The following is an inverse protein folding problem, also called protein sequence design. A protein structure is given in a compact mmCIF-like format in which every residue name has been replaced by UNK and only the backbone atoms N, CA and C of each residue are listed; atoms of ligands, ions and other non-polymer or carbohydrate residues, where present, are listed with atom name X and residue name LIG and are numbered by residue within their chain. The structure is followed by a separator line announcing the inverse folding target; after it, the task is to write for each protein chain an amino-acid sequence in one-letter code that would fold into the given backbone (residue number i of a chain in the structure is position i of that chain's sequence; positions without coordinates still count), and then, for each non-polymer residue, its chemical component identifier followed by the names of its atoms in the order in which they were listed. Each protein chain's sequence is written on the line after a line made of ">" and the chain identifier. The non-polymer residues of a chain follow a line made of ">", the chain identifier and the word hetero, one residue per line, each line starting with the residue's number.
data_IF_375054801402
#
_entry.id   IF_375054801402
#
_cell.length_a   1.000
_cell.length_b   1.000
_cell.length_c   1.000
_cell.angle_alpha   90.00
_cell.angle_beta   90.00
_cell.angle_gamma   90.00
#
_symmetry.space_group_name_H-M   'P 1'
#
loop_
_entity.id
_entity.type
_entity.pdbx_description
1 polymer ?
#
# COMPACT_ATOMS: atom_id res chain seq x y z
N UNK A 1 28.12 -14.53 6.10
CA UNK A 1 26.97 -14.38 6.80
C UNK A 1 26.66 -12.58 6.57
N UNK A 2 27.66 -11.87 6.54
CA UNK A 2 27.24 -10.20 6.08
C UNK A 2 26.52 -9.79 5.50
N UNK A 3 27.49 -11.01 4.10
CA UNK A 3 27.32 -10.47 2.66
C UNK A 3 26.04 -11.05 2.28
N UNK A 4 25.33 -11.77 2.57
CA UNK A 4 23.85 -12.26 2.63
C UNK A 4 22.98 -10.93 2.82
N UNK A 5 23.26 -11.01 4.42
CA UNK A 5 22.20 -9.94 4.49
C UNK A 5 22.32 -8.70 3.85
N UNK A 6 23.58 -8.36 3.76
CA UNK A 6 23.35 -6.59 2.62
C UNK A 6 22.62 -7.38 1.53
N UNK A 7 22.78 -8.18 0.56
CA UNK A 7 21.94 -8.38 -0.65
C UNK A 7 20.98 -8.95 -0.32
N UNK A 8 20.43 -9.43 1.24
CA UNK A 8 18.94 -9.74 0.80
C UNK A 8 18.28 -8.08 1.48
N UNK A 9 18.59 -7.13 1.99
CA UNK A 9 18.44 -5.75 2.18
C UNK A 9 17.84 -4.92 1.20
N UNK A 10 19.34 -5.16 0.14
CA UNK A 10 19.20 -4.57 -1.37
C UNK A 10 18.06 -5.16 -2.16
N UNK A 11 17.66 -6.10 -2.58
CA UNK A 11 16.44 -6.49 -2.68
C UNK A 11 15.35 -6.72 -2.17
N UNK A 12 15.18 -5.93 -0.83
CA UNK A 12 13.87 -5.39 -0.55
C UNK A 12 14.02 -4.26 -1.18
N UNK A 13 14.77 -3.01 -1.19
CA UNK A 13 15.29 -1.96 -1.16
C UNK A 13 14.36 -1.85 -3.10
N UNK A 14 14.98 -2.30 -3.54
CA UNK A 14 14.67 -2.54 -5.02
C UNK A 14 13.82 -2.88 -5.44
N UNK A 15 12.48 -3.85 -4.59
CA UNK A 15 11.72 -4.48 -4.85
C UNK A 15 10.29 -2.84 -4.14
N UNK A 16 10.82 -2.35 -3.33
CA UNK A 16 9.80 -1.28 -2.84
C UNK A 16 9.74 -0.24 -3.66
N UNK A 17 11.00 0.62 -4.75
CA UNK A 17 11.25 1.19 -5.97
C UNK A 17 10.78 0.84 -6.78
N UNK A 18 10.66 -0.59 -7.72
CA UNK A 18 10.57 -1.19 -9.43
C UNK A 18 9.35 -1.89 -8.82
N UNK A 19 8.80 -2.15 -8.15
CA UNK A 19 7.65 -2.78 -8.15
C UNK A 19 6.22 -2.23 -8.78
N UNK A 20 6.24 -1.19 -8.65
CA UNK A 20 4.78 -0.20 -9.20
C UNK A 20 5.25 -0.57 -10.72
N UNK A 21 4.09 -1.70 -11.14
CA UNK A 21 4.02 -1.57 -12.37
C UNK A 21 3.68 -0.27 -13.01
N UNK A 22 4.21 -0.69 -14.21
CA UNK A 22 4.20 1.45 -14.53
C UNK A 22 2.48 1.13 -15.51
N UNK A 23 1.95 1.82 -14.49
CA UNK A 23 0.41 2.33 -14.75
C UNK A 23 0.62 3.49 -15.60
N UNK A 24 0.29 3.94 -17.13
CA UNK A 24 -0.01 4.95 -17.85
C UNK A 24 -0.50 5.79 -17.24
N UNK A 25 0.07 7.40 -17.19
CA UNK A 25 -0.58 8.37 -16.44
C UNK A 25 -1.84 8.62 -17.21
N UNK A 26 -3.12 8.89 -16.56
CA UNK A 26 -4.04 9.05 -17.43
C UNK A 26 -3.77 10.62 -18.19
N UNK A 27 -4.41 10.60 -19.41
CA UNK A 27 -3.79 11.78 -20.21
C UNK A 27 -5.13 12.54 -20.83
N UNK A 28 -6.43 12.36 -20.10
CA UNK A 28 -6.84 13.75 -19.63
C UNK A 28 -7.47 13.26 -18.24
N UNK A 29 -8.32 14.61 -17.79
CA UNK A 29 -8.95 14.97 -16.29
C UNK A 29 -9.90 13.99 -15.97
N UNK A 30 -11.06 13.50 -16.89
CA UNK A 30 -11.43 12.85 -16.76
C UNK A 30 -10.95 11.37 -16.53
N UNK A 31 -10.23 10.78 -17.11
CA UNK A 31 -8.94 9.36 -16.74
C UNK A 31 -8.30 10.25 -15.10
N UNK A 32 -8.36 11.08 -15.26
CA UNK A 32 -8.02 11.54 -13.37
C UNK A 32 -8.61 11.25 -12.06
N UNK A 33 -9.73 11.40 -12.54
CA UNK A 33 -11.00 11.72 -11.65
C UNK A 33 -11.09 10.02 -11.70
N UNK A 34 -11.85 9.74 -12.51
CA UNK A 34 -12.39 8.10 -12.50
C UNK A 34 -10.40 6.90 -11.61
N UNK A 35 -9.41 7.80 -11.58
CA UNK A 35 -7.85 7.05 -10.76
C UNK A 35 -8.75 7.12 -9.29
N UNK A 36 -8.91 8.54 -9.60
CA UNK A 36 -9.30 9.46 -7.69
C UNK A 36 -10.35 8.20 -7.01
N UNK A 37 -11.56 8.21 -7.92
CA UNK A 37 -12.60 7.38 -7.34
C UNK A 37 -12.30 6.27 -7.01
N UNK A 38 -11.52 5.31 -8.05
CA UNK A 38 -11.15 4.51 -7.92
C UNK A 38 -10.50 4.18 -6.40
N UNK A 39 -9.79 4.93 -6.38
CA UNK A 39 -8.58 4.72 -5.32
C UNK A 39 -9.24 4.76 -3.91
N UNK A 40 -10.56 5.97 -3.71
CA UNK A 40 -11.68 5.98 -3.17
C UNK A 40 -12.06 4.98 -2.60
N UNK A 41 -12.96 4.56 -3.61
CA UNK A 41 -13.53 3.45 -3.14
C UNK A 41 -12.76 2.32 -2.48
N UNK A 42 -11.87 1.64 -3.26
CA UNK A 42 -11.00 0.77 -2.49
C UNK A 42 -10.36 1.07 -0.82
N UNK A 43 -9.89 2.37 -0.81
CA UNK A 43 -9.57 3.28 0.96
C UNK A 43 -10.85 2.81 1.75
N UNK A 44 -12.02 3.62 0.77
CA UNK A 44 -13.39 2.96 1.80
C UNK A 44 -14.20 1.85 2.60
N UNK A 45 -13.75 0.92 1.15
CA UNK A 45 -13.75 -0.74 1.58
C UNK A 45 -12.86 -1.27 2.55
N UNK A 46 -12.00 -1.00 2.48
CA UNK A 46 -10.51 -1.20 3.15
C UNK A 46 -11.22 -1.14 4.77
N UNK A 47 -11.51 0.47 5.03
CA UNK A 47 -11.92 1.46 5.97
C UNK A 47 -12.97 0.53 7.10
N UNK A 48 -13.85 0.14 5.61
CA UNK A 48 -15.37 -0.96 6.40
C UNK A 48 -14.78 -2.05 6.68
N UNK A 49 -14.05 -3.11 6.18
CA UNK A 49 -13.67 -4.50 6.39
C UNK A 49 -12.72 -3.99 7.91
N UNK A 50 -11.86 -3.06 8.30
CA UNK A 50 -11.50 -2.57 9.73
C UNK A 50 -12.54 -2.18 10.41
N UNK A 51 -13.25 -1.92 10.38
CA UNK A 51 -14.38 -0.70 10.97
C UNK A 51 -14.72 -1.99 11.95
N UNK A 52 -15.26 -3.29 11.58
CA UNK A 52 -15.89 -4.75 11.77
C UNK A 52 -14.60 -5.93 12.25
N UNK A 53 -13.30 -5.20 12.76
CA UNK A 53 -11.88 -6.17 13.45
C UNK A 53 -12.17 -5.25 14.58
N UNK A 54 -11.33 -6.68 15.50
CA UNK A 54 -11.31 -6.08 16.77
C UNK A 54 -9.64 -5.47 16.72
N UNK A 55 -9.76 -3.88 17.13
CA UNK A 55 -8.44 -3.27 17.20
C UNK A 55 -7.80 -3.66 18.10
N UNK A 56 -7.40 -4.84 18.91
CA UNK A 56 -6.77 -5.27 19.67
C UNK A 56 -6.03 -6.52 19.50
N UNK A 57 -6.69 -7.11 17.93
CA UNK A 57 -5.82 -7.82 17.84
C UNK A 57 -4.90 -7.78 16.98
N UNK A 58 -4.00 -8.80 16.65
CA UNK A 58 -2.75 -8.73 16.06
C UNK A 58 -2.94 -9.04 14.34
N UNK A 59 -4.56 -8.97 13.84
CA UNK A 59 -5.09 -9.55 12.20
C UNK A 59 -4.90 -7.65 12.21
N UNK A 60 -5.75 -6.95 13.20
CA UNK A 60 -6.05 -5.57 13.24
C UNK A 60 -4.85 -4.41 12.85
N UNK A 61 -3.39 -5.04 13.94
CA UNK A 61 -2.46 -4.62 13.32
C UNK A 61 -1.77 -4.65 12.26
N UNK A 62 -2.15 -6.38 11.96
CA UNK A 62 -1.20 -6.49 10.26
C UNK A 62 -1.99 -5.94 9.05
N UNK A 63 -3.11 -5.97 8.64
CA UNK A 63 -3.88 -5.40 8.06
C UNK A 63 -4.46 -3.99 8.04
N UNK A 64 -4.62 -3.38 9.14
CA UNK A 64 -5.55 -2.16 8.95
C UNK A 64 -4.74 -0.77 9.12
N UNK A 65 -3.25 -1.18 10.65
CA UNK A 65 -2.73 -0.62 10.46
C UNK A 65 -1.61 0.10 9.69
N UNK A 66 -2.20 1.59 9.15
CA UNK A 66 -1.70 2.35 7.76
C UNK A 66 -0.09 2.61 8.15
N UNK A 67 0.65 2.01 7.70
CA UNK A 67 2.07 1.98 7.82
C UNK A 67 2.61 3.54 7.10
N UNK A 68 2.56 4.31 7.77
CA UNK A 68 3.03 5.90 7.39
C UNK A 68 1.95 6.85 8.15
N UNK A 69 1.21 6.15 9.29
CA UNK A 69 0.41 7.72 9.88
C UNK A 69 1.10 7.73 11.03
N UNK A 70 2.51 8.06 11.16
CA UNK A 70 3.59 8.69 11.98
C UNK A 70 4.32 9.97 11.44
N UNK A 71 3.54 10.96 10.92
CA UNK A 71 4.24 12.35 10.64
C UNK A 71 3.50 13.16 11.86
#
# INVERSE_FOLDING_TARGET
>A
MIRVIALALTAMTLAACGGQAYEAEPVSAYQWQQRQERIERQEAERLRRCESMDKQGEQYARECARTGAEH
#
